data_IF_774337331342
#
_entry.id   IF_774337331342
#
_cell.length_a   1.000
_cell.length_b   1.000
_cell.length_c   1.000
_cell.angle_alpha   90.00
_cell.angle_beta   90.00
_cell.angle_gamma   90.00
#
_symmetry.space_group_name_H-M   'P 1'
#
loop_
_entity.id
_entity.type
_entity.pdbx_description
1 polymer ?
#
# COMPACT_ATOMS: atom_id res chain seq x y z
N UNK A 1 15.29 -22.54 18.51
CA UNK A 1 16.82 -22.09 17.94
C UNK A 1 16.81 -21.67 16.41
N UNK A 2 16.97 -22.54 15.55
CA UNK A 2 17.48 -22.21 14.48
C UNK A 2 15.72 -21.69 13.23
N UNK A 3 15.18 -22.74 14.04
CA UNK A 3 13.65 -22.42 13.20
C UNK A 3 13.32 -20.71 13.59
N UNK A 4 13.40 -20.85 14.95
CA UNK A 4 12.76 -19.04 15.30
C UNK A 4 13.47 -17.84 14.39
N UNK A 5 14.92 -18.22 14.41
CA UNK A 5 15.58 -17.49 13.99
C UNK A 5 15.06 -17.10 12.75
N UNK A 6 14.84 -18.10 11.73
CA UNK A 6 14.56 -17.97 10.54
C UNK A 6 13.12 -17.19 10.47
N UNK A 7 12.14 -17.57 11.42
CA UNK A 7 10.81 -17.07 11.24
C UNK A 7 11.06 -15.86 11.87
N UNK A 8 11.97 -15.13 12.47
CA UNK A 8 12.68 -13.67 12.59
C UNK A 8 12.76 -13.09 11.71
N UNK A 9 13.56 -13.23 11.18
CA UNK A 9 14.16 -12.68 9.47
C UNK A 9 13.06 -12.49 8.89
N UNK A 10 12.19 -13.74 8.33
CA UNK A 10 11.05 -13.84 7.96
C UNK A 10 9.82 -12.96 7.40
N UNK A 11 9.89 -12.54 9.28
CA UNK A 11 8.75 -11.32 9.46
C UNK A 11 9.37 -10.09 9.47
N UNK A 12 10.84 -9.97 9.76
CA UNK A 12 10.94 -8.43 9.67
C UNK A 12 11.38 -8.15 7.71
N UNK A 13 11.23 -9.32 7.07
CA UNK A 13 11.04 -8.69 5.38
C UNK A 13 10.09 -8.73 5.05
N UNK A 14 8.87 -9.61 5.61
CA UNK A 14 7.21 -9.37 5.88
C UNK A 14 7.08 -8.02 5.61
N UNK A 15 7.26 -6.76 7.03
CA UNK A 15 7.32 -5.66 7.12
C UNK A 15 7.81 -4.92 6.56
N UNK A 16 9.57 -4.89 6.47
CA UNK A 16 9.71 -4.41 4.71
C UNK A 16 8.89 -4.48 3.83
N UNK A 17 8.25 -5.72 2.95
CA UNK A 17 7.90 -5.71 1.82
C UNK A 17 6.01 -4.56 2.40
N UNK A 18 5.40 -4.72 3.20
CA UNK A 18 4.36 -4.19 3.64
C UNK A 18 4.68 -2.61 3.52
N UNK A 19 5.68 -2.28 3.88
CA UNK A 19 6.51 -0.61 4.02
C UNK A 19 6.70 -0.36 2.70
N UNK A 20 7.13 -1.38 1.80
CA UNK A 20 7.14 -0.84 0.40
C UNK A 20 5.60 -1.04 0.01
N UNK A 21 5.28 -1.56 -0.25
CA UNK A 21 3.31 -1.59 -0.46
C UNK A 21 2.68 -0.28 -0.23
N UNK A 22 3.19 -0.17 1.25
CA UNK A 22 2.50 1.44 1.43
C UNK A 22 2.69 2.73 0.68
N UNK A 23 4.19 2.56 0.10
CA UNK A 23 4.45 3.44 -0.58
C UNK A 23 4.20 3.49 -1.91
N UNK A 24 4.37 2.25 -2.85
CA UNK A 24 3.94 2.08 -3.85
C UNK A 24 2.31 1.99 -4.26
N UNK A 25 1.57 1.80 -2.98
CA UNK A 25 0.07 2.62 -3.05
C UNK A 25 -0.36 3.87 -2.72
N UNK A 26 0.68 4.34 -1.73
CA UNK A 26 -0.11 5.88 -2.20
C UNK A 26 0.76 6.45 -3.50
N UNK A 27 1.73 5.76 -4.11
CA UNK A 27 2.19 6.40 -5.30
C UNK A 27 1.18 6.10 -6.77
N UNK A 28 0.98 5.06 -6.55
CA UNK A 28 -0.33 4.98 -7.50
C UNK A 28 -1.66 5.72 -7.37
N UNK A 29 -1.89 6.08 -6.16
CA UNK A 29 -3.02 7.06 -6.00
C UNK A 29 -2.91 8.22 -6.34
N UNK A 30 -1.58 8.73 -5.79
CA UNK A 30 -1.43 9.88 -6.29
C UNK A 30 -1.16 10.36 -8.04
N UNK A 31 -0.47 9.06 -8.83
CA UNK A 31 -0.50 9.11 -10.48
C UNK A 31 -1.94 9.00 -10.68
N UNK A 32 -2.61 8.47 -10.15
CA UNK A 32 -4.11 8.11 -10.33
C UNK A 32 -4.92 9.56 -10.51
N UNK A 33 -4.46 9.98 -9.02
CA UNK A 33 -5.23 11.21 -9.11
C UNK A 33 -4.55 12.54 -10.16
N UNK A 34 -3.54 12.69 -10.17
CA UNK A 34 -2.85 13.26 -11.09
C UNK A 34 -3.30 13.37 -12.98
N UNK A 35 -3.51 11.71 -13.44
CA UNK A 35 -4.28 11.18 -14.10
C UNK A 35 -5.60 11.39 -14.29
N UNK A 36 -6.32 11.79 -13.79
CA UNK A 36 -7.98 11.78 -13.62
C UNK A 36 -8.27 12.90 -13.57
N UNK A 37 -6.94 14.35 -13.33
CA UNK A 37 -7.14 15.84 -13.51
C UNK A 37 -6.86 15.81 -14.98
N UNK A 38 -5.82 15.37 -15.47
CA UNK A 38 -5.26 15.71 -17.26
C UNK A 38 -5.96 14.84 -18.13
N UNK A 39 -6.70 13.70 -17.80
CA UNK A 39 -6.89 12.92 -19.16
C UNK A 39 -8.34 13.25 -19.48
N UNK A 40 -8.97 13.46 -20.74
CA UNK A 40 -10.71 13.54 -21.16
C UNK A 40 -11.37 12.43 -20.13
N UNK A 41 -12.80 13.10 -20.25
CA UNK A 41 -13.79 12.38 -19.53
C UNK A 41 -14.23 10.63 -20.10
N UNK A 42 -13.60 10.93 -21.69
CA UNK A 42 -14.02 9.05 -21.66
C UNK A 42 -13.12 8.05 -21.56
N UNK A 43 -11.71 8.77 -20.85
CA UNK A 43 -11.18 7.70 -20.29
C UNK A 43 -10.84 7.53 -18.90
N UNK A 44 -12.52 8.27 -17.87
CA UNK A 44 -12.25 8.67 -16.73
C UNK A 44 -12.40 6.91 -15.30
N UNK A 45 -13.15 6.21 -16.59
CA UNK A 45 -13.70 4.73 -16.04
C UNK A 45 -12.46 3.58 -15.54
N UNK A 46 -11.72 3.82 -16.59
CA UNK A 46 -10.52 2.98 -16.24
C UNK A 46 -9.49 3.76 -15.26
N UNK A 47 -9.23 5.23 -14.98
CA UNK A 47 -9.04 5.91 -13.53
C UNK A 47 -9.14 5.62 -12.50
N UNK A 48 -10.87 5.65 -12.04
CA UNK A 48 -11.55 5.05 -11.11
C UNK A 48 -10.70 3.78 -10.44
N UNK A 49 -10.51 2.79 -11.60
CA UNK A 49 -10.80 1.33 -11.39
C UNK A 49 -9.11 1.00 -10.66
N UNK A 50 -8.39 2.13 -11.30
CA UNK A 50 -6.63 2.79 -10.98
C UNK A 50 -6.82 2.94 -9.59
N UNK A 51 -7.55 3.98 -9.09
CA UNK A 51 -7.40 4.47 -8.11
C UNK A 51 -8.09 3.76 -6.91
N UNK A 52 -9.09 2.87 -7.51
CA UNK A 52 -10.25 1.98 -6.17
C UNK A 52 -8.94 0.60 -5.71
N UNK A 53 -8.44 0.59 -6.74
CA UNK A 53 -6.82 -0.29 -6.54
C UNK A 53 -6.06 0.19 -5.73
N UNK A 54 -5.60 1.07 -5.85
CA UNK A 54 -4.45 2.23 -4.84
C UNK A 54 -5.13 2.66 -3.56
N UNK A 55 -5.93 2.87 -3.43
CA UNK A 55 -7.10 2.79 -1.93
C UNK A 55 -7.03 1.44 -1.25
N UNK A 56 -7.29 0.27 -2.04
CA UNK A 56 -7.44 -1.27 -1.44
C UNK A 56 -5.90 -1.24 -1.03
N UNK A 57 -4.81 -1.02 -2.16
CA UNK A 57 -3.91 -1.48 -1.70
C UNK A 57 -2.86 -0.86 -0.35
N UNK A 58 -3.31 0.59 -0.35
CA UNK A 58 -3.19 1.53 0.87
C UNK A 58 -3.55 1.03 2.09
N UNK A 59 -5.20 0.51 1.87
CA UNK A 59 -5.90 0.07 3.43
C UNK A 59 -5.38 -0.79 3.97
N UNK A 60 -4.82 -2.31 2.85
CA UNK A 60 -3.98 -3.42 3.15
C UNK A 60 -3.28 -3.12 3.80
N UNK A 61 -1.68 -2.35 3.26
CA UNK A 61 -0.52 -2.09 3.47
C UNK A 61 -0.35 -0.86 4.32
N UNK A 62 -1.05 0.04 4.32
CA UNK A 62 -1.13 1.39 5.03
C UNK A 62 -1.79 1.58 6.34
N UNK A 63 -3.14 0.12 6.79
CA UNK A 63 -3.60 0.25 7.71
C UNK A 63 -2.41 -0.64 8.91
N UNK A 64 -1.70 -1.68 8.08
CA UNK A 64 -0.55 -2.84 9.23
C UNK A 64 0.73 -1.77 9.17
N UNK A 65 1.07 -0.77 8.45
CA UNK A 65 2.07 -0.41 8.49
C UNK A 65 1.93 1.05 9.74
N UNK A 66 0.15 1.41 9.33
CA UNK A 66 -0.08 2.86 10.19
C UNK A 66 -0.13 2.06 11.82
N UNK A 67 -0.84 1.33 12.11
CA UNK A 67 -0.95 1.01 12.97
C UNK A 67 0.21 -0.27 13.62
N UNK A 68 1.44 -0.40 13.39
CA UNK A 68 2.36 -0.89 13.51
C UNK A 68 3.33 0.71 14.08
N UNK A 69 3.29 1.72 13.00
CA UNK A 69 4.05 2.70 13.44
C UNK A 69 3.32 4.01 14.64
N UNK A 70 1.68 4.03 14.76
CA UNK A 70 1.29 5.04 15.55
C UNK A 70 0.81 4.30 16.60
N UNK A 71 1.39 3.31 16.83
CA UNK A 71 1.39 2.48 17.93
C UNK A 71 -0.04 2.46 18.26
N UNK A 72 -0.92 1.99 17.73
CA UNK A 72 -2.18 1.29 17.51
C UNK A 72 -2.20 0.11 17.88
N UNK A 73 -2.07 -0.66 18.72
CA UNK A 73 -2.21 -1.89 19.31
C UNK A 73 -3.72 -2.30 19.83
N UNK A 74 -4.46 -2.66 19.29
CA UNK A 74 -5.65 -3.58 19.51
C UNK A 74 -5.06 -4.56 20.46
#
# INVERSE_FOLDING_TARGET
>A
MILESYIDGFTEGIKFLMAFGSIMGLLILIAGLIGMLIMPKFKRNSMCVILVLGFVLLMLCGVSTGLEYFGVRI
#
